data_IF_970985646687
#
_entry.id   IF_970985646687
#
_cell.length_a   1.000
_cell.length_b   1.000
_cell.length_c   1.000
_cell.angle_alpha   90.00
_cell.angle_beta   90.00
_cell.angle_gamma   90.00
#
_symmetry.space_group_name_H-M   'P 1'
#
loop_
_entity.id
_entity.type
_entity.pdbx_description
1 polymer ?
#
# COMPACT_ATOMS: atom_id res chain seq x y z
N UNK A 1 9.31 14.38 -6.38
CA UNK A 1 8.27 13.22 -7.15
C UNK A 1 8.67 12.93 -8.04
N UNK A 2 8.96 11.75 -8.49
CA UNK A 2 9.50 10.81 -10.03
C UNK A 2 7.91 10.79 -10.55
N UNK A 3 7.27 11.05 -11.30
CA UNK A 3 6.32 10.71 -11.72
C UNK A 3 6.07 9.63 -12.81
N UNK A 4 5.16 9.05 -12.16
CA UNK A 4 4.66 7.22 -12.58
C UNK A 4 4.55 7.16 -14.04
N UNK A 5 5.18 7.70 -15.13
CA UNK A 5 4.59 7.83 -16.14
C UNK A 5 5.59 6.21 -17.15
N UNK A 6 6.46 5.85 -16.33
CA UNK A 6 7.34 5.20 -17.04
C UNK A 6 7.44 4.13 -15.67
N UNK A 7 6.33 3.20 -15.77
CA UNK A 7 6.16 1.71 -14.78
C UNK A 7 7.23 0.99 -14.68
N UNK A 8 7.65 0.49 -13.41
CA UNK A 8 9.32 -0.52 -14.06
C UNK A 8 8.93 -2.10 -14.76
N UNK A 9 9.36 -2.01 -15.41
CA UNK A 9 9.27 -3.34 -16.01
C UNK A 9 10.27 -4.60 -15.32
N UNK A 10 9.42 -5.54 -14.70
CA UNK A 10 9.79 -7.13 -14.07
C UNK A 10 10.05 -7.67 -14.80
N UNK A 11 11.07 -8.76 -14.81
CA UNK A 11 10.68 -10.36 -14.61
C UNK A 11 9.93 -10.46 -13.87
N UNK A 12 9.50 -12.13 -14.19
CA UNK A 12 8.82 -13.25 -13.65
C UNK A 12 9.89 -13.30 -12.47
N UNK A 13 10.90 -13.73 -13.14
CA UNK A 13 11.81 -13.81 -12.13
C UNK A 13 12.12 -13.20 -11.16
N UNK A 14 12.12 -12.38 -10.96
CA UNK A 14 12.29 -11.08 -10.57
C UNK A 14 11.58 -11.51 -8.82
N UNK A 15 12.68 -11.56 -7.35
CA UNK A 15 12.78 -11.75 -6.56
C UNK A 15 10.79 -11.61 -5.79
N UNK A 16 11.20 -10.00 -5.81
CA UNK A 16 9.66 -9.37 -5.72
C UNK A 16 8.64 -9.41 -6.00
N UNK A 17 8.35 -9.72 -7.30
CA UNK A 17 7.21 -10.20 -7.97
C UNK A 17 7.33 -11.52 -7.25
N UNK A 18 8.10 -12.48 -7.46
CA UNK A 18 7.79 -14.01 -6.64
C UNK A 18 7.14 -14.23 -5.44
N UNK A 19 7.64 -13.17 -4.65
CA UNK A 19 7.43 -13.05 -3.35
C UNK A 19 5.55 -12.59 -3.49
N UNK A 20 5.03 -11.40 -3.87
CA UNK A 20 4.12 -11.34 -3.94
C UNK A 20 3.21 -12.45 -4.64
N UNK A 21 3.12 -13.50 -5.38
CA UNK A 21 2.73 -14.20 -5.68
C UNK A 21 2.72 -15.70 -5.45
N UNK A 22 3.42 -15.43 -4.06
CA UNK A 22 3.41 -16.54 -3.21
C UNK A 22 1.44 -16.78 -2.57
N UNK A 23 1.30 -17.99 -2.66
CA UNK A 23 0.08 -19.06 -1.82
C UNK A 23 -0.05 -17.86 -0.97
N UNK A 24 0.75 -18.02 0.19
CA UNK A 24 0.72 -17.63 1.56
C UNK A 24 0.07 -16.16 1.06
N UNK A 25 0.72 -15.11 0.35
CA UNK A 25 0.67 -14.01 0.15
C UNK A 25 -1.06 -14.09 -0.46
N UNK A 26 -1.22 -14.74 -1.45
CA UNK A 26 -2.47 -14.61 -2.51
C UNK A 26 -3.39 -15.30 -1.32
N UNK A 27 -3.78 -16.22 -0.72
CA UNK A 27 -4.55 -16.57 -0.02
C UNK A 27 -4.94 -15.42 1.23
N UNK A 28 -4.08 -14.86 1.57
CA UNK A 28 -4.54 -14.04 2.68
C UNK A 28 -5.53 -12.69 1.95
N UNK A 29 -4.88 -12.64 0.61
CA UNK A 29 -5.32 -11.56 -0.06
C UNK A 29 -6.79 -11.85 -0.78
N UNK A 30 -7.08 -13.09 -1.27
CA UNK A 30 -7.99 -13.75 -1.60
C UNK A 30 -9.26 -13.58 -1.16
N UNK A 31 -8.74 -14.05 0.21
CA UNK A 31 -9.50 -14.36 1.42
C UNK A 31 -10.17 -13.08 1.99
N UNK A 32 -9.50 -12.15 1.75
CA UNK A 32 -10.05 -10.72 2.15
C UNK A 32 -11.05 -10.60 1.25
N UNK A 33 -10.76 -10.09 0.13
CA UNK A 33 -11.23 -10.01 -0.99
C UNK A 33 -12.80 -10.80 -1.02
N UNK A 34 -12.52 -12.04 -1.06
CA UNK A 34 -13.53 -13.35 -1.69
C UNK A 34 -14.00 -13.71 -2.51
N UNK A 35 -12.83 -13.38 -3.43
CA UNK A 35 -11.94 -13.64 -4.97
C UNK A 35 -11.13 -13.68 -5.11
N UNK A 36 -10.62 -13.77 -6.50
CA UNK A 36 -9.46 -13.54 -6.66
C UNK A 36 -9.16 -11.93 -7.19
N UNK A 37 -7.80 -11.36 -6.44
CA UNK A 37 -7.33 -10.22 -6.54
C UNK A 37 -6.54 -9.66 -7.56
N UNK A 38 -6.38 -8.47 -8.75
CA UNK A 38 -5.34 -8.27 -9.44
C UNK A 38 -4.07 -8.03 -8.85
N UNK A 39 -3.13 -7.84 -9.01
CA UNK A 39 -2.10 -7.42 -9.01
C UNK A 39 -1.45 -5.89 -9.51
N UNK A 40 -2.42 -5.00 -9.16
CA UNK A 40 -1.53 -3.38 -9.77
C UNK A 40 -0.58 -2.59 -9.32
N UNK A 41 0.00 -2.62 -8.58
CA UNK A 41 1.14 -1.88 -8.15
C UNK A 41 2.31 -3.16 -7.12
N UNK A 42 3.35 -2.47 -7.69
CA UNK A 42 4.45 -3.01 -7.30
C UNK A 42 5.66 -1.84 -7.31
N UNK A 43 6.38 -1.40 -6.09
CA UNK A 43 7.21 -0.31 -6.07
C UNK A 43 7.96 -0.79 -4.37
N UNK A 44 9.42 -0.40 -4.74
CA UNK A 44 10.06 -0.51 -3.77
C UNK A 44 10.76 1.31 -3.04
N UNK A 45 10.71 1.64 -1.60
CA UNK A 45 10.71 2.88 -1.46
C UNK A 45 11.86 2.84 -0.23
N UNK A 46 12.34 4.04 -0.37
CA UNK A 46 13.37 4.30 0.97
C UNK A 46 12.65 5.76 0.92
N UNK A 47 12.29 5.50 2.61
CA UNK A 47 12.31 6.49 3.60
C UNK A 47 13.73 6.86 3.72
N UNK A 48 13.84 8.51 3.99
CA UNK A 48 14.99 8.99 4.41
C UNK A 48 14.57 10.07 5.58
N UNK A 49 15.37 10.09 6.53
CA UNK A 49 15.15 11.43 7.93
C UNK A 49 15.12 12.88 7.02
N UNK A 50 13.79 13.71 7.44
CA UNK A 50 13.51 15.05 6.91
C UNK A 50 13.35 15.73 8.17
N UNK A 51 14.22 16.97 7.71
CA UNK A 51 13.86 17.99 8.76
C UNK A 51 13.02 18.27 9.41
N UNK A 52 12.12 18.30 10.53
CA UNK A 52 10.95 19.11 11.12
C UNK A 52 10.57 19.79 10.52
N UNK A 53 11.10 20.86 9.66
CA UNK A 53 10.46 22.17 8.97
C UNK A 53 10.32 22.07 8.10
N UNK A 54 10.99 21.01 7.21
CA UNK A 54 9.88 20.18 6.27
C UNK A 54 8.44 20.13 6.35
N UNK A 55 7.34 20.50 5.06
CA UNK A 55 6.05 20.07 5.43
C UNK A 55 5.87 18.45 4.71
N UNK A 56 4.71 17.53 5.49
CA UNK A 56 4.72 16.53 5.35
C UNK A 56 3.85 16.79 3.63
N UNK A 57 4.61 15.54 2.46
CA UNK A 57 3.98 15.71 1.19
C UNK A 57 3.48 14.41 0.76
N UNK A 58 2.60 14.45 0.07
CA UNK A 58 2.43 13.04 -0.51
C UNK A 58 1.53 12.03 0.64
N UNK A 59 1.96 10.69 0.34
CA UNK A 59 1.51 9.91 1.09
C UNK A 59 2.26 9.96 2.54
N UNK A 60 3.15 11.25 3.08
CA UNK A 60 2.95 11.22 3.84
C UNK A 60 2.08 12.05 4.72
N UNK A 61 0.87 12.12 4.50
CA UNK A 61 0.13 12.68 4.81
C UNK A 61 -1.25 11.73 5.38
N UNK A 62 -1.94 12.18 6.27
CA UNK A 62 -3.39 11.11 6.24
C UNK A 62 -4.40 11.36 4.83
N UNK A 63 -4.45 10.11 3.92
CA UNK A 63 -5.35 9.87 2.95
C UNK A 63 -5.88 8.74 2.77
N UNK A 64 -6.76 7.79 1.74
CA UNK A 64 -7.23 7.13 1.28
C UNK A 64 -6.55 6.66 -0.06
N UNK A 65 -6.45 5.55 -0.36
CA UNK A 65 -6.46 5.14 -1.94
C UNK A 65 -7.27 5.26 -2.55
N UNK A 66 -7.41 5.61 -3.46
CA UNK A 66 -8.24 5.84 -4.67
C UNK A 66 -8.73 4.80 -5.69
N UNK A 67 -7.97 4.08 -5.65
CA UNK A 67 -8.02 2.87 -6.58
C UNK A 67 -8.58 1.46 -7.08
N UNK A 68 -9.58 1.51 -5.87
CA UNK A 68 -10.80 0.86 -5.71
C UNK A 68 -11.11 0.55 -4.38
N UNK A 69 -12.58 0.35 -4.29
CA UNK A 69 -13.74 0.72 -3.13
C UNK A 69 -13.59 -0.66 -2.24
N UNK A 70 -12.24 -1.71 -2.51
CA UNK A 70 -11.87 -2.45 -1.67
C UNK A 70 -10.42 -2.75 -2.52
N UNK A 71 -9.42 -2.53 -1.45
CA UNK A 71 -8.10 -2.83 -1.70
C UNK A 71 -7.42 -2.84 -0.78
N UNK A 72 -6.30 -3.55 -0.60
CA UNK A 72 -5.12 -4.20 0.07
C UNK A 72 -3.44 -4.12 -0.56
N UNK A 73 -3.27 -3.10 0.03
CA UNK A 73 -1.80 -3.04 -0.06
C UNK A 73 -0.99 -3.95 0.95
N UNK A 74 0.28 -4.34 0.46
CA UNK A 74 0.87 -5.71 1.60
C UNK A 74 2.58 -4.56 1.57
N UNK A 75 2.55 -4.09 2.55
CA UNK A 75 4.00 -3.55 2.70
C UNK A 75 4.95 -4.75 3.15
N UNK A 76 5.43 -4.57 3.22
CA UNK A 76 7.55 -5.75 3.37
C UNK A 76 8.27 -4.81 3.56
N UNK A 77 9.02 -5.19 5.00
CA UNK A 77 9.99 -4.31 5.57
C UNK A 77 11.38 -5.27 5.07
N UNK A 78 12.18 -4.17 4.62
CA UNK A 78 13.67 -4.57 3.77
C UNK A 78 14.34 -4.00 5.21
N UNK A 79 14.08 -3.74 5.88
CA UNK A 79 15.04 -2.77 7.15
C UNK A 79 14.18 -3.38 8.60
N UNK A 80 15.00 -2.76 9.59
CA UNK A 80 14.21 -2.83 10.74
C UNK A 80 13.15 -1.68 10.90
N UNK A 81 12.08 -1.45 11.29
CA UNK A 81 11.49 0.06 11.54
C UNK A 81 10.86 0.27 12.58
N UNK A 82 11.46 1.67 13.23
CA UNK A 82 11.40 1.54 14.89
C UNK A 82 10.20 3.29 14.31
N UNK A 83 9.64 3.67 15.29
CA UNK A 83 8.86 4.95 15.04
C UNK A 83 9.88 5.98 14.64
N UNK A 84 11.10 6.20 14.79
CA UNK A 84 11.52 7.42 14.39
C UNK A 84 11.86 7.04 12.62
N UNK A 85 12.00 5.54 12.19
CA UNK A 85 12.22 5.50 10.70
C UNK A 85 11.07 5.50 9.81
N UNK A 86 9.75 6.15 10.46
CA UNK A 86 8.50 7.01 9.92
C UNK A 86 7.49 5.71 9.30
N UNK A 87 7.28 4.33 10.18
CA UNK A 87 6.50 3.26 9.97
C UNK A 87 4.56 3.65 9.27
N UNK A 88 4.35 3.12 8.78
CA UNK A 88 3.16 2.98 8.34
C UNK A 88 2.02 3.38 9.13
N UNK A 89 0.97 4.59 9.51
CA UNK A 89 -0.12 4.64 10.55
C UNK A 89 -1.37 4.43 9.66
N UNK A 90 -1.94 4.12 10.44
CA UNK A 90 -3.70 3.65 10.09
C UNK A 90 -4.32 3.77 11.25
N UNK A 91 -5.61 3.94 10.76
CA UNK A 91 -6.63 4.21 11.67
C UNK A 91 -7.75 3.52 11.37
N UNK A 92 -7.56 2.22 12.97
CA UNK A 92 -8.44 0.99 12.05
C UNK A 92 -10.27 1.61 12.36
N UNK A 93 -11.22 1.24 11.96
CA UNK A 93 -12.81 1.60 11.64
C UNK A 93 -12.74 2.95 10.64
N UNK A 94 -12.20 3.10 9.69
CA UNK A 94 -12.01 3.70 8.64
C UNK A 94 -12.52 3.60 7.19
N UNK A 95 -12.10 2.50 7.10
CA UNK A 95 -13.02 2.64 5.65
C UNK A 95 -14.29 2.42 5.37
N UNK A 96 -14.84 2.92 4.35
CA UNK A 96 -16.00 2.88 3.69
C UNK A 96 -17.10 2.08 4.20
N UNK A 97 -18.09 2.41 4.96
CA UNK A 97 -19.16 1.76 6.21
C UNK A 97 -18.73 1.82 7.43
N UNK A 98 -17.37 1.60 8.00
CA UNK A 98 -16.79 1.33 9.23
C UNK A 98 -17.06 2.93 9.63
N UNK A 99 -17.18 3.05 11.30
CA UNK A 99 -17.01 4.46 12.22
C UNK A 99 -16.92 5.69 11.82
N UNK A 100 -15.42 5.94 11.09
CA UNK A 100 -14.78 6.82 10.63
C UNK A 100 -14.98 6.95 9.10
N UNK A 101 -15.80 5.64 8.16
CA UNK A 101 -16.03 5.64 6.61
C UNK A 101 -16.08 6.96 6.11
N UNK A 102 -17.06 7.78 6.68
CA UNK A 102 -17.58 9.31 5.74
C UNK A 102 -16.82 9.96 6.38
N UNK A 103 -15.65 10.10 7.00
CA UNK A 103 -14.46 11.43 7.57
C UNK A 103 -13.64 11.30 6.22
N UNK A 104 -13.78 12.43 4.71
CA UNK A 104 -12.63 12.53 3.95
C UNK A 104 -12.60 11.70 3.18
N UNK A 105 -13.63 11.41 2.84
CA UNK A 105 -13.86 10.72 1.72
C UNK A 105 -13.25 11.16 0.03
N UNK A 106 -12.79 10.06 -0.56
CA UNK A 106 -11.94 10.59 -1.94
C UNK A 106 -13.24 11.46 -2.86
N UNK A 107 -12.64 12.54 -3.40
CA UNK A 107 -13.13 13.16 -4.15
C UNK A 107 -12.29 13.64 -5.68
N UNK A 108 -13.13 13.52 -6.79
CA UNK A 108 -12.18 14.15 -7.54
C UNK A 108 -11.91 15.52 -7.48
N UNK A 109 -10.41 15.80 -8.32
CA UNK A 109 -9.34 15.19 -8.75
C UNK A 109 -9.15 14.27 -7.49
N UNK A 110 -8.78 13.16 -7.51
CA UNK A 110 -7.91 12.23 -6.95
C UNK A 110 -6.69 12.38 -6.21
N UNK A 111 -6.49 12.13 -4.81
CA UNK A 111 -5.30 12.44 -4.14
C UNK A 111 -5.63 13.59 -2.31
N UNK A 112 -7.04 14.01 -2.58
CA UNK A 112 -7.05 14.36 -1.26
C UNK A 112 -6.91 13.95 -0.28
N UNK A 113 -6.30 14.75 1.06
CA UNK A 113 -5.86 14.61 2.22
C UNK A 113 -6.48 15.07 3.69
N UNK A 114 -6.70 14.39 4.24
CA UNK A 114 -7.27 14.81 5.31
C UNK A 114 -6.33 15.88 6.03
N UNK A 115 -7.23 17.04 6.91
CA UNK A 115 -5.90 17.68 7.55
C UNK A 115 -5.69 16.87 9.19
N UNK A 116 -4.54 17.06 9.66
CA UNK A 116 -4.22 16.13 10.78
C UNK A 116 -4.64 16.28 11.66
N UNK A 117 -4.73 17.80 12.30
CA UNK A 117 -5.27 18.68 13.07
C UNK A 117 -6.83 17.87 13.77
N UNK A 118 -7.64 18.36 12.49
CA UNK A 118 -8.99 17.43 12.61
C UNK A 118 -8.81 15.97 12.39
N UNK A 119 -8.29 15.18 12.10
CA UNK A 119 -8.00 13.64 12.31
C UNK A 119 -7.99 13.40 13.59
N UNK A 120 -6.51 14.22 14.59
CA UNK A 120 -6.48 14.01 15.55
C UNK A 120 -7.43 14.31 16.73
N UNK A 121 -8.43 15.33 16.37
CA UNK A 121 -9.58 15.84 16.95
C UNK A 121 -10.86 14.79 16.42
N UNK A 122 -11.09 14.37 15.56
CA UNK A 122 -12.26 12.99 14.78
C UNK A 122 -11.62 11.65 15.31
N UNK A 123 -10.52 11.22 15.86
CA UNK A 123 -10.39 9.68 15.75
C UNK A 123 -9.29 9.77 16.77
N UNK A 124 -9.68 8.76 17.96
CA UNK A 124 -9.38 8.92 19.43
C UNK A 124 -7.74 7.92 19.05
N UNK A 125 -6.26 8.41 19.65
CA UNK A 125 -5.58 7.84 19.66
C UNK A 125 -5.27 6.03 19.54
N UNK A 126 -6.19 5.66 20.63
CA UNK A 126 -6.33 4.04 20.58
C UNK A 126 -6.90 3.40 19.12
N UNK A 127 -7.42 4.11 18.38
CA UNK A 127 -7.82 3.79 17.30
C UNK A 127 -6.86 3.72 16.43
N UNK A 128 -5.71 3.92 16.39
CA UNK A 128 -4.63 4.79 15.61
C UNK A 128 -3.56 3.19 15.54
N UNK A 129 -3.24 2.68 14.87
CA UNK A 129 -2.35 1.72 14.48
C UNK A 129 -0.54 2.48 14.16
N UNK A 130 0.63 1.82 14.74
CA UNK A 130 1.61 2.43 14.49
C UNK A 130 2.25 1.00 13.92
N UNK A 131 2.41 0.91 12.66
CA UNK A 131 3.49 -0.48 12.39
C UNK A 131 4.64 -0.48 12.20
N UNK A 132 5.60 -0.34 13.53
CA UNK A 132 6.80 -0.47 14.06
C UNK A 132 7.27 -1.86 14.08
N UNK A 133 7.69 -1.98 13.67
CA UNK A 133 8.38 -4.17 13.20
C UNK A 133 9.87 -4.23 12.23
N UNK A 134 10.05 -5.09 12.97
CA UNK A 134 11.26 -5.54 12.40
C UNK A 134 11.45 -6.13 10.93
N UNK A 135 12.70 -6.37 9.84
CA UNK A 135 12.94 -6.49 8.89
C UNK A 135 11.84 -7.72 9.00
N UNK A 136 11.62 -8.21 7.67
CA UNK A 136 10.89 -9.63 7.43
C UNK A 136 9.34 -9.38 7.75
N UNK A 137 8.96 -8.02 7.98
CA UNK A 137 7.56 -8.64 8.42
C UNK A 137 6.58 -7.55 6.97
N UNK A 138 5.34 -8.65 7.11
CA UNK A 138 4.82 -8.30 6.16
C UNK A 138 2.92 -7.31 6.89
N UNK A 139 3.21 -6.21 6.40
CA UNK A 139 1.93 -5.52 6.78
C UNK A 139 0.66 -5.43 6.00
N UNK A 140 -0.75 -6.31 5.83
CA UNK A 140 -1.62 -6.28 5.23
C UNK A 140 -2.50 -4.87 5.42
N UNK A 141 -2.86 -4.17 4.90
CA UNK A 141 -4.00 -3.52 5.31
C UNK A 141 -4.90 -2.88 3.85
N UNK A 142 -6.05 -2.57 4.30
CA UNK A 142 -7.22 -2.06 3.44
C UNK A 142 -6.78 -0.46 2.99
N UNK A 143 -6.12 0.25 2.20
CA UNK A 143 -5.58 1.32 2.53
C UNK A 143 -6.76 1.86 2.07
N UNK A 144 -7.88 1.59 1.64
CA UNK A 144 -9.30 2.55 1.28
C UNK A 144 -9.28 3.28 2.82
N UNK A 145 -8.79 2.59 3.84
CA UNK A 145 -9.28 3.65 5.13
C UNK A 145 -8.14 4.73 5.28
N UNK A 146 -7.84 5.47 6.20
CA UNK A 146 -7.06 6.51 6.37
C UNK A 146 -5.69 5.70 6.40
N UNK A 147 -4.96 6.36 6.45
CA UNK A 147 -3.43 5.75 6.56
C UNK A 147 -2.12 6.68 6.07
N UNK A 148 -1.18 7.01 6.62
CA UNK A 148 0.02 7.57 6.17
C UNK A 148 1.25 7.09 6.64
N UNK A 149 2.20 7.44 5.89
CA UNK A 149 3.55 7.18 5.91
C UNK A 149 4.13 8.32 7.37
N UNK A 150 4.69 7.35 8.16
CA UNK A 150 5.18 8.47 9.55
C UNK A 150 5.97 9.18 8.75
N UNK A 151 6.38 10.29 9.53
CA UNK A 151 7.66 11.06 8.91
C UNK A 151 9.09 10.45 9.98
N UNK A 152 9.47 9.86 8.88
CA UNK A 152 11.13 9.96 9.45
C UNK A 152 11.77 10.86 9.85
N UNK A 153 12.60 10.65 11.03
CA UNK A 153 13.20 11.55 12.13
C UNK A 153 14.49 11.20 12.39
N UNK A 154 14.99 9.96 12.57
CA UNK A 154 16.35 9.57 12.76
C UNK A 154 16.83 8.56 11.97
N UNK A 155 15.71 7.47 12.10
CA UNK A 155 15.94 6.41 11.49
C UNK A 155 15.29 6.24 9.71
N UNK A 156 16.24 5.62 8.81
CA UNK A 156 15.34 5.01 7.50
C UNK A 156 14.86 3.69 7.04
N UNK A 157 14.13 3.82 6.39
CA UNK A 157 12.72 2.64 5.90
C UNK A 157 13.01 2.46 4.55
N UNK A 158 13.37 1.09 4.27
CA UNK A 158 13.34 0.53 3.18
C UNK A 158 12.60 -0.64 3.03
N UNK A 159 11.19 -0.42 2.25
CA UNK A 159 10.22 -1.45 1.82
C UNK A 159 9.35 -1.53 0.66
N UNK A 160 9.25 -2.71 -0.25
CA UNK A 160 8.37 -2.80 -0.95
C UNK A 160 6.75 -2.73 -0.51
N UNK A 161 6.12 -2.45 -1.44
CA UNK A 161 4.67 -2.51 -1.46
C UNK A 161 3.97 -2.97 -2.57
N UNK A 162 3.27 -4.40 -2.55
CA UNK A 162 2.31 -4.98 -3.63
C UNK A 162 0.64 -4.13 -3.47
N UNK A 163 0.11 -3.82 -4.15
CA UNK A 163 -1.44 -3.12 -4.44
C UNK A 163 -1.80 -4.52 -5.21
N UNK A 164 -2.89 -4.49 -4.37
CA UNK A 164 -3.91 -6.39 -4.94
C UNK A 164 -5.88 -5.26 -4.92
N UNK A 165 -6.15 -5.18 -6.20
CA UNK A 165 -7.40 -4.51 -6.18
C UNK A 165 -8.78 -5.54 -6.43
N UNK A 166 -9.83 -5.39 -6.66
CA UNK A 166 -10.63 -5.97 -7.30
C UNK A 166 -10.22 -6.27 -8.46
N UNK A 167 -11.57 -7.63 -9.15
CA UNK A 167 -11.47 -7.69 -11.16
C UNK A 167 -11.78 -7.09 -11.59
N UNK A 168 -12.85 -6.13 -10.76
CA UNK A 168 -13.25 -4.57 -11.28
C UNK A 168 -12.81 -3.61 -11.49
N UNK A 169 -11.85 -3.59 -10.97
CA UNK A 169 -10.98 -2.20 -10.99
C UNK A 169 -10.99 -1.98 -12.40
N UNK A 170 -11.39 -0.38 -12.27
CA UNK A 170 -10.46 0.26 -13.35
C UNK A 170 -9.10 0.73 -13.74
N UNK A 171 -8.37 0.81 -12.47
CA UNK A 171 -7.33 1.66 -12.60
C UNK A 171 -5.97 0.91 -12.97
N UNK A 172 -4.95 1.21 -14.16
CA UNK A 172 -4.37 0.67 -14.90
C UNK A 172 -3.09 0.16 -13.75
N UNK A 173 -2.56 -1.22 -14.32
CA UNK A 173 -1.29 -1.49 -13.59
C UNK A 173 -0.38 -0.42 -13.69
N UNK A 174 0.60 -0.43 -12.53
CA UNK A 174 1.67 0.59 -12.28
C UNK A 174 2.94 0.57 -12.96
N UNK A 175 3.30 -1.16 -13.34
CA UNK A 175 4.30 -2.21 -13.82
C UNK A 175 3.93 -2.39 -14.58
N UNK A 176 4.93 -2.89 -15.72
CA UNK A 176 5.12 -3.80 -17.03
C UNK A 176 5.53 -5.62 -16.49
N UNK A 177 5.21 -6.20 -17.00
CA UNK A 177 6.41 -7.29 -17.79
C UNK A 177 7.03 -7.41 -18.65
N UNK A 178 7.60 -8.00 -18.37
CA UNK A 178 9.04 -8.39 -19.40
C UNK A 178 8.42 -8.99 -20.72
N UNK A 179 8.23 -8.36 -22.25
CA UNK A 179 8.16 -9.56 -23.27
C UNK A 179 8.56 -11.21 -22.60
N UNK A 180 7.31 -11.88 -24.05
CA UNK A 180 7.43 -12.88 -23.28
C UNK A 180 7.67 -14.21 -22.13
N UNK A 181 6.82 -13.52 -21.05
CA UNK A 181 6.59 -13.59 -19.80
C UNK A 181 6.01 -15.47 -20.25
N UNK A 182 6.62 -15.91 -19.47
CA UNK A 182 5.52 -17.55 -19.64
C UNK A 182 5.21 -17.22 -18.60
N UNK A 183 3.96 -17.65 -18.30
CA UNK A 183 3.23 -17.07 -16.87
C UNK A 183 2.34 -18.99 -16.90
N UNK A 184 2.57 -19.73 -18.01
CA UNK A 184 1.70 -21.03 -18.04
C UNK A 184 2.04 -21.77 -16.95
N UNK A 185 3.17 -21.93 -16.21
CA UNK A 185 3.55 -22.52 -15.22
C UNK A 185 3.28 -22.33 -13.89
N UNK A 186 2.80 -20.88 -13.86
CA UNK A 186 2.40 -20.34 -12.71
C UNK A 186 1.05 -21.40 -12.10
N UNK A 187 0.78 -21.21 -10.40
CA UNK A 187 -0.64 -21.49 -10.27
C UNK A 187 -1.39 -20.59 -10.56
N UNK A 188 -3.00 -21.40 -10.60
CA UNK A 188 -4.69 -20.16 -11.00
C UNK A 188 -4.33 -18.97 -10.49
N UNK A 189 -3.85 -18.99 -9.06
CA UNK A 189 -4.07 -17.30 -8.31
C UNK A 189 -2.80 -16.32 -8.57
N UNK A 190 -1.73 -16.94 -9.19
CA UNK A 190 -0.86 -16.45 -9.30
C UNK A 190 -0.57 -16.22 -11.26
N UNK A 191 -1.14 -16.73 -11.99
CA UNK A 191 -1.66 -16.04 -13.08
C UNK A 191 -2.66 -14.98 -13.30
N UNK A 192 -3.87 -15.65 -12.11
CA UNK A 192 -4.94 -14.11 -12.28
C UNK A 192 -4.38 -13.17 -11.99
N UNK A 193 -3.56 -13.08 -11.15
CA UNK A 193 -2.61 -11.72 -10.44
C UNK A 193 -2.15 -10.93 -11.58
N UNK A 194 -1.60 -11.68 -12.59
CA UNK A 194 -1.04 -10.75 -13.42
C UNK A 194 -1.95 -10.89 -14.63
N UNK A 195 -3.21 -10.95 -14.74
CA UNK A 195 -3.92 -10.76 -15.98
C UNK A 195 -4.04 -8.94 -15.78
N UNK A 196 -4.33 -8.68 -16.91
CA UNK A 196 -4.82 -6.85 -17.31
C UNK A 196 -5.97 -6.69 -17.11
#
# INVERSE_FOLDING_TARGET
>A
MMTAEQGCTFSIDSPLLQLALQPAILNIVNGYFGVMARLFHLDVWKTIPLSHHRPLTGSQRWHRDPEDLKLVKVFFYLTDVDETAGPLHYIKYSRVGDRYGDLWPQKLPYGSVAPADEVEVKTPRSDWVVCAAPAGTFIFADTTGLHMGGRASEGERIFATWGFASPGTVWPRSFRLERYTVTESLPLAAKYALLD
#
